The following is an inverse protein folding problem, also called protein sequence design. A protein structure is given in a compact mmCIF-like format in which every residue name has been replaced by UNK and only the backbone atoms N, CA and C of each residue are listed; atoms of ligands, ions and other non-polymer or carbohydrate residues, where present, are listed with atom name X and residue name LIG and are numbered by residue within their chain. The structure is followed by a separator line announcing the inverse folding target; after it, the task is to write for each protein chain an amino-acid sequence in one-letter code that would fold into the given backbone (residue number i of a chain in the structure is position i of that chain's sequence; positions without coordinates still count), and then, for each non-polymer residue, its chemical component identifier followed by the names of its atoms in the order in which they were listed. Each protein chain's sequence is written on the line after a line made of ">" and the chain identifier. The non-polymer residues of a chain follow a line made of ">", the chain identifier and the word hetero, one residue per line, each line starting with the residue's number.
data_IF_603806342935
#
_entry.id   IF_603806342935
#
_cell.length_a   1.000
_cell.length_b   1.000
_cell.length_c   1.000
_cell.angle_alpha   90.00
_cell.angle_beta   90.00
_cell.angle_gamma   90.00
#
_symmetry.space_group_name_H-M   'P 1'
#
loop_
_entity.id
_entity.type
_entity.pdbx_description
1 polymer ?
#
# COMPACT_ATOMS: atom_id res chain seq x y z
N UNK A 1 -8.30 13.54 -4.25
CA UNK A 1 -8.36 11.91 -4.00
C UNK A 1 -9.15 11.49 -3.87
N UNK A 2 -9.14 9.80 -4.94
CA UNK A 2 -10.41 9.35 -5.03
C UNK A 2 -10.25 8.29 -5.06
N UNK A 3 -11.10 6.95 -4.98
CA UNK A 3 -11.08 5.82 -5.66
C UNK A 3 -11.13 5.50 -6.85
N UNK A 4 -10.61 5.00 -7.54
CA UNK A 4 -10.16 3.82 -9.08
C UNK A 4 -11.28 3.09 -9.19
N UNK A 5 -11.03 2.46 -10.61
CA UNK A 5 -11.78 1.04 -10.75
C UNK A 5 -10.38 0.23 -10.38
N UNK A 6 -9.31 0.42 -9.83
CA UNK A 6 -7.96 -0.23 -9.61
C UNK A 6 -7.63 -1.75 -9.51
N UNK A 7 -9.57 -2.40 -8.56
CA UNK A 7 -9.52 -3.65 -8.47
C UNK A 7 -9.54 -4.61 -9.91
N UNK A 8 -10.29 -3.68 -10.57
CA UNK A 8 -10.66 -4.35 -12.23
C UNK A 8 -10.29 -3.47 -13.36
N UNK A 9 -9.19 -2.80 -13.15
CA UNK A 9 -7.98 -1.96 -13.84
C UNK A 9 -6.86 -2.21 -13.91
N UNK A 10 -6.13 -2.97 -14.68
CA UNK A 10 -5.11 -3.10 -14.89
C UNK A 10 -3.58 -1.82 -14.89
N UNK A 11 -3.95 -0.87 -15.13
CA UNK A 11 -3.60 0.36 -15.23
C UNK A 11 -3.72 1.23 -13.91
N UNK A 12 -5.27 1.41 -13.44
CA UNK A 12 -5.36 2.11 -12.56
C UNK A 12 -5.04 1.26 -11.41
N UNK A 13 -4.30 2.72 -9.86
CA UNK A 13 -4.43 2.37 -8.91
C UNK A 13 -5.80 1.91 -8.23
N UNK A 14 -5.44 1.33 -6.82
CA UNK A 14 -6.91 1.12 -5.96
C UNK A 14 -7.44 2.60 -5.51
N UNK A 15 -6.48 4.07 -4.80
CA UNK A 15 -6.33 5.27 -4.76
C UNK A 15 -5.26 5.66 -5.69
N UNK A 16 -6.06 7.45 -6.10
CA UNK A 16 -4.84 8.18 -6.72
C UNK A 16 -5.60 9.44 -6.28
N UNK A 17 -4.51 10.86 -6.04
CA UNK A 17 -4.76 12.14 -6.13
C UNK A 17 -4.00 12.27 -7.79
N UNK A 18 -4.97 13.84 -8.31
CA UNK A 18 -4.37 14.48 -9.42
C UNK A 18 -4.27 16.04 -8.93
N UNK A 19 -3.89 16.79 -9.70
CA UNK A 19 -3.63 17.79 -9.89
C UNK A 19 -4.68 18.81 -10.15
N UNK A 20 -4.89 20.03 -10.27
CA UNK A 20 -6.00 20.88 -10.95
C UNK A 20 -5.56 20.91 -12.91
N UNK A 21 -3.98 19.56 -13.08
CA UNK A 21 -3.97 20.07 -14.15
C UNK A 21 -4.05 18.49 -14.81
N UNK A 22 -5.13 17.60 -14.11
CA UNK A 22 -5.15 16.20 -14.43
C UNK A 22 -4.29 15.13 -14.20
N UNK A 23 -2.90 15.47 -13.76
CA UNK A 23 -1.74 15.22 -13.16
C UNK A 23 -1.45 14.53 -12.23
N UNK A 24 -1.18 13.18 -12.01
CA UNK A 24 -0.92 12.01 -11.11
C UNK A 24 0.10 12.64 -10.02
N UNK A 25 -0.52 12.85 -9.09
CA UNK A 25 0.36 13.25 -8.33
C UNK A 25 0.47 12.05 -6.80
N UNK A 26 -0.18 11.36 -6.81
CA UNK A 26 -0.50 10.10 -5.82
C UNK A 26 -0.93 8.99 -6.31
N UNK A 27 -0.29 8.21 -6.38
CA UNK A 27 -0.61 6.47 -6.86
C UNK A 27 -0.67 5.30 -5.74
N UNK A 28 -1.44 5.00 -5.17
CA UNK A 28 -1.82 3.83 -4.04
C UNK A 28 -2.39 2.61 -4.36
N UNK A 29 -1.58 1.39 -3.80
CA UNK A 29 -2.18 0.47 -4.09
C UNK A 29 -2.30 -0.39 -2.72
N UNK A 30 -3.41 -1.72 -2.66
CA UNK A 30 -3.23 -2.20 -1.64
C UNK A 30 -3.07 -3.55 -2.00
N UNK A 31 -2.07 -4.29 -1.22
CA UNK A 31 -2.48 -5.77 -1.03
C UNK A 31 -0.81 -5.89 -2.10
N UNK A 32 -0.54 -6.58 -2.83
CA UNK A 32 0.23 -7.23 -3.91
C UNK A 32 0.02 -7.00 -5.19
N UNK A 33 0.47 -5.97 -5.24
CA UNK A 33 0.08 -5.53 -7.10
C UNK A 33 1.25 -6.43 -7.94
N UNK A 34 0.51 -6.90 -8.93
CA UNK A 34 1.42 -7.54 -10.18
C UNK A 34 2.94 -6.35 -10.45
N UNK A 35 3.99 -6.88 -10.54
CA UNK A 35 4.91 -6.23 -10.51
C UNK A 35 5.26 -5.76 -12.31
N UNK A 36 4.55 -5.87 -13.42
CA UNK A 36 3.91 -5.40 -14.32
C UNK A 36 3.15 -3.66 -13.96
N UNK A 37 2.10 -4.14 -13.32
CA UNK A 37 1.67 -2.60 -12.57
C UNK A 37 2.49 -1.69 -12.05
N UNK A 38 2.84 -2.05 -11.10
CA UNK A 38 3.95 -1.19 -10.39
C UNK A 38 5.07 -0.61 -11.75
N UNK A 39 5.99 -1.56 -12.37
CA UNK A 39 6.86 -0.98 -13.22
C UNK A 39 6.27 -0.13 -13.70
N UNK A 40 4.97 -0.29 -14.41
CA UNK A 40 4.50 0.95 -15.42
C UNK A 40 4.01 2.12 -14.80
N UNK A 41 3.87 1.63 -14.00
CA UNK A 41 3.09 3.20 -13.02
C UNK A 41 4.68 3.87 -12.48
N UNK A 42 5.65 3.45 -11.98
CA UNK A 42 7.10 3.92 -11.88
C UNK A 42 7.69 4.24 -12.99
N UNK A 43 7.26 3.81 -14.57
CA UNK A 43 7.68 4.51 -15.65
C UNK A 43 7.22 5.37 -15.73
N UNK A 44 5.82 5.40 -15.62
CA UNK A 44 4.98 6.69 -16.00
C UNK A 44 4.85 8.13 -15.39
N UNK A 45 4.72 7.70 -14.04
CA UNK A 45 4.80 8.75 -12.74
C UNK A 45 6.00 9.00 -12.24
N UNK A 46 6.59 10.07 -13.13
CA UNK A 46 8.08 10.11 -12.30
C UNK A 46 8.32 11.06 -11.19
N UNK A 47 7.10 11.82 -11.36
CA UNK A 47 6.82 12.96 -9.96
C UNK A 47 5.78 12.54 -8.93
N UNK A 48 5.13 11.49 -9.25
CA UNK A 48 3.89 10.86 -8.13
C UNK A 48 4.40 10.21 -7.31
N UNK A 49 3.88 10.23 -6.26
CA UNK A 49 4.28 9.36 -4.82
C UNK A 49 3.68 8.37 -5.11
N UNK A 50 4.61 7.40 -4.97
CA UNK A 50 3.98 5.73 -5.21
C UNK A 50 3.69 5.14 -4.02
N UNK A 51 2.70 4.56 -3.16
CA UNK A 51 2.15 4.19 -2.33
C UNK A 51 1.63 2.07 -2.42
N UNK A 52 2.47 1.20 -1.92
CA UNK A 52 2.08 0.05 -1.50
C UNK A 52 1.41 -0.30 -0.15
N UNK A 53 0.46 -0.33 0.17
CA UNK A 53 0.16 -0.83 2.12
C UNK A 53 -0.73 -2.88 1.62
N UNK A 54 0.11 -3.10 2.35
CA UNK A 54 0.32 -4.85 2.49
C UNK A 54 -0.72 -4.87 4.14
N UNK A 55 -1.16 -5.39 4.17
CA UNK A 55 -2.06 -6.39 5.31
C UNK A 55 -0.92 -7.55 5.85
N UNK A 56 -0.72 -7.82 5.71
CA UNK A 56 0.49 -8.70 6.39
C UNK A 56 1.84 -9.00 5.82
N UNK A 57 2.45 -9.60 6.86
CA UNK A 57 4.29 -9.80 6.19
C UNK A 57 3.97 -10.73 5.08
N UNK A 58 3.35 -11.91 5.14
CA UNK A 58 2.92 -12.45 3.63
C UNK A 58 3.15 -11.96 2.35
N UNK A 59 2.15 -11.17 2.76
CA UNK A 59 2.10 -10.20 1.56
C UNK A 59 3.44 -9.53 0.76
N UNK A 60 4.25 -9.01 2.12
CA UNK A 60 5.28 -8.87 2.00
C UNK A 60 6.42 -9.42 1.42
N UNK A 61 6.63 -11.05 1.58
CA UNK A 61 7.45 -12.00 1.19
C UNK A 61 6.58 -12.36 -0.28
N UNK A 62 5.54 -11.93 -0.43
CA UNK A 62 5.17 -12.64 -1.11
C UNK A 62 5.20 -11.44 -2.63
N UNK A 63 5.08 -10.15 -2.18
CA UNK A 63 5.83 -9.20 -3.32
C UNK A 63 6.89 -9.14 -3.60
N UNK A 64 7.75 -9.00 -2.48
CA UNK A 64 9.48 -9.11 -2.72
C UNK A 64 9.94 -10.39 -3.82
N UNK A 65 9.52 -11.42 -3.74
CA UNK A 65 9.33 -12.69 -4.98
C UNK A 65 8.90 -12.15 -6.31
N UNK A 66 7.59 -11.66 -6.11
CA UNK A 66 7.33 -11.14 -7.66
C UNK A 66 8.27 -10.13 -8.17
N UNK A 67 8.88 -8.97 -7.12
CA UNK A 67 10.08 -7.81 -7.56
C UNK A 67 10.94 -8.77 -8.02
N UNK A 68 11.45 -9.76 -7.65
CA UNK A 68 12.77 -10.75 -8.18
C UNK A 68 12.96 -10.45 -9.57
N UNK A 69 14.41 -10.12 -10.11
CA UNK A 69 14.78 -9.90 -11.33
C UNK A 69 14.30 -8.12 -11.91
N UNK A 70 13.63 -7.72 -10.84
CA UNK A 70 13.46 -5.63 -11.42
C UNK A 70 14.36 -5.30 -11.29
N UNK A 71 14.70 -4.77 -12.62
CA UNK A 71 16.37 -4.03 -13.22
C UNK A 71 15.99 -2.13 -12.89
N UNK A 72 14.70 -2.33 -12.27
CA UNK A 72 14.76 -0.64 -11.97
C UNK A 72 14.88 -0.30 -10.69
N UNK A 73 15.34 0.57 -10.19
CA UNK A 73 15.12 1.45 -8.76
C UNK A 73 13.95 1.75 -8.18
N UNK A 74 13.19 0.24 -8.12
CA UNK A 74 11.46 0.56 -7.26
C UNK A 74 12.00 0.36 -6.11
N UNK A 75 12.96 0.23 -5.22
CA UNK A 75 12.83 -0.02 -3.91
C UNK A 75 12.78 1.90 -3.08
N UNK A 76 13.42 2.73 -3.90
CA UNK A 76 13.94 4.02 -3.58
C UNK A 76 12.91 4.73 -4.38
N UNK A 77 11.97 4.06 -5.04
CA UNK A 77 10.86 5.17 -5.81
C UNK A 77 9.34 5.20 -5.27
N UNK A 78 9.19 3.73 -4.56
CA UNK A 78 7.64 3.78 -4.04
C UNK A 78 7.85 3.62 -2.36
N UNK A 79 6.81 4.04 -1.69
CA UNK A 79 7.03 4.04 -0.61
C UNK A 79 5.99 3.00 0.04
N UNK A 80 6.19 1.95 1.05
CA UNK A 80 5.69 0.16 1.33
C UNK A 80 4.92 0.60 2.87
N UNK A 81 3.97 0.16 3.05
CA UNK A 81 3.62 0.47 4.11
C UNK A 81 2.58 -1.43 4.70
N UNK A 82 2.90 -1.35 6.04
CA UNK A 82 1.78 -2.71 6.65
C UNK A 82 1.26 -1.85 7.68
N UNK A 83 -0.07 -2.26 7.36
CA UNK A 83 -1.25 -1.93 7.92
C UNK A 83 -2.05 -3.23 9.31
N UNK A 84 -2.15 -2.77 9.85
CA UNK A 84 -2.53 -4.06 11.15
C UNK A 84 -4.19 -4.72 10.72
N UNK A 85 -3.96 -5.62 9.97
CA UNK A 85 -4.86 -6.67 9.90
C UNK A 85 -5.90 -6.74 10.73
N UNK A 86 -5.55 -6.93 11.89
CA UNK A 86 -6.83 -6.81 13.67
C UNK A 86 -7.64 -5.62 13.28
N UNK A 87 -6.94 -4.59 13.12
CA UNK A 87 -7.62 -3.40 12.57
C UNK A 87 -8.47 -3.07 11.87
N UNK A 88 -7.98 -3.64 10.86
CA UNK A 88 -8.85 -3.97 9.68
C UNK A 88 -9.93 -4.77 9.67
N UNK A 89 -9.95 -6.25 10.05
CA UNK A 89 -10.71 -7.12 10.53
C UNK A 89 -11.91 -6.07 11.14
N UNK A 90 -11.70 -5.91 12.61
CA UNK A 90 -12.35 -5.29 13.58
C UNK A 90 -13.00 -4.09 13.22
N UNK A 91 -12.30 -3.13 12.02
CA UNK A 91 -12.79 -1.98 11.48
C UNK A 91 -14.10 -2.53 10.53
N UNK A 92 -14.16 -3.36 9.84
CA UNK A 92 -14.90 -3.87 8.89
C UNK A 92 -16.36 -4.79 9.33
N UNK A 93 -15.98 -4.98 11.04
CA UNK A 93 -17.54 -5.83 10.99
C UNK A 93 -18.51 -4.43 11.98
N UNK A 94 -17.39 -3.15 11.87
CA UNK A 94 -18.02 -1.50 12.08
C UNK A 94 -18.89 -1.09 10.72
N UNK A 95 -18.56 -1.82 9.89
CA UNK A 95 -19.23 -1.13 8.53
C UNK A 95 -20.56 -1.19 8.66
N UNK A 96 -21.12 -0.30 7.88
CA UNK A 96 -22.65 0.19 7.97
C UNK A 96 -22.66 1.04 6.45
N UNK A 97 -23.72 0.76 5.74
CA UNK A 97 -24.42 1.72 4.68
C UNK A 97 -23.69 3.08 5.07
N UNK A 98 -23.86 3.60 6.14
CA UNK A 98 -23.56 5.37 6.29
C UNK A 98 -22.63 5.12 7.73
N UNK A 99 -21.98 5.23 7.28
CA UNK A 99 -20.63 5.48 8.60
C UNK A 99 -19.86 7.29 8.68
N UNK A 100 -20.02 7.45 9.99
CA UNK A 100 -19.23 8.28 10.90
C UNK A 100 -17.59 8.01 11.26
N UNK A 101 -16.68 8.46 11.06
CA UNK A 101 -15.61 8.61 11.10
C UNK A 101 -14.84 9.69 11.88
N UNK A 102 -14.23 9.27 12.73
CA UNK A 102 -12.96 10.41 13.37
C UNK A 102 -12.00 9.91 12.92
N UNK A 103 -10.95 10.48 12.63
CA UNK A 103 -9.79 10.10 12.06
C UNK A 103 -8.32 10.66 12.71
N UNK A 104 -7.24 10.66 13.57
CA UNK A 104 -6.12 11.25 14.09
C UNK A 104 -5.03 10.99 13.49
N UNK A 105 -4.03 11.46 13.42
CA UNK A 105 -2.65 10.72 13.25
C UNK A 105 -1.87 11.41 14.06
N UNK A 106 -1.20 11.26 15.07
CA UNK A 106 0.09 11.56 15.91
C UNK A 106 0.91 10.58 16.40
N UNK A 107 1.88 11.14 16.20
CA UNK A 107 3.37 9.83 16.15
C UNK A 107 3.52 8.95 15.48
N UNK A 108 2.90 8.84 14.16
CA UNK A 108 3.00 7.52 13.70
C UNK A 108 2.04 6.36 13.87
N UNK A 109 0.75 7.16 14.96
CA UNK A 109 -0.17 6.38 15.33
C UNK A 109 -1.58 6.87 14.96
N UNK A 110 -2.25 5.85 14.34
CA UNK A 110 -4.03 6.05 13.91
C UNK A 110 -5.03 5.91 14.81
N UNK A 111 -5.48 7.12 15.22
CA UNK A 111 -6.39 6.99 16.06
C UNK A 111 -7.81 7.13 14.95
N UNK A 112 -8.58 5.94 15.26
CA UNK A 112 -9.72 5.76 14.51
C UNK A 112 -10.99 5.93 15.30
N UNK A 113 -12.13 6.60 15.52
CA UNK A 113 -13.40 6.56 16.25
C UNK A 113 -14.24 6.00 15.20
N UNK A 114 -15.08 4.83 15.15
CA UNK A 114 -16.21 4.74 14.39
C UNK A 114 -17.68 4.11 14.87
N UNK A 115 -18.51 4.69 14.80
CA UNK A 115 -19.56 4.67 15.75
C UNK A 115 -19.30 4.65 16.99
N UNK A 116 -19.27 3.23 17.67
CA UNK A 116 -19.35 3.19 19.63
C UNK A 116 -17.91 2.29 19.39
N UNK A 117 -16.84 2.02 18.72
CA UNK A 117 -15.71 1.76 18.65
C UNK A 117 -14.99 2.74 18.36
N UNK A 118 -13.51 2.44 19.33
CA UNK A 118 -12.28 2.87 18.93
C UNK A 118 -10.86 2.12 18.94
N UNK A 119 -10.71 2.91 17.62
CA UNK A 119 -8.78 1.74 17.23
C UNK A 119 -7.91 2.79 16.95
N UNK A 120 -6.87 1.90 17.24
CA UNK A 120 -5.68 2.14 17.39
C UNK A 120 -4.88 1.59 17.05
N UNK A 121 -3.78 1.96 16.09
CA UNK A 121 -3.24 1.19 15.40
C UNK A 121 -1.50 1.89 14.77
N UNK A 122 -0.49 1.54 15.01
CA UNK A 122 0.83 2.30 14.27
C UNK A 122 0.46 2.29 12.82
N UNK A 123 1.18 3.29 12.14
CA UNK A 123 1.49 3.20 10.56
C UNK A 123 2.54 2.82 10.28
N UNK A 124 2.53 1.55 9.76
CA UNK A 124 3.71 1.38 10.03
C UNK A 124 4.87 1.09 8.36
N UNK A 125 5.87 1.39 8.89
CA UNK A 125 7.01 2.23 7.47
C UNK A 125 7.83 0.77 7.21
N UNK A 126 7.69 0.16 5.63
CA UNK A 126 8.40 -1.24 5.34
C UNK A 126 9.56 -0.94 5.10
N UNK A 127 10.69 -1.16 5.68
CA UNK A 127 11.92 -1.37 4.94
C UNK A 127 11.91 -2.40 4.04
N UNK A 128 10.86 -2.32 2.80
CA UNK A 128 11.11 -3.08 1.91
C UNK A 128 12.36 -3.81 1.28
N UNK A 129 13.60 -2.93 1.27
CA UNK A 129 14.75 -3.33 0.95
C UNK A 129 15.12 -4.86 1.63
N UNK A 130 15.37 -4.79 3.07
CA UNK A 130 15.98 -5.71 3.86
C UNK A 130 14.61 -6.90 3.49
N UNK A 131 13.44 -7.25 3.30
CA UNK A 131 12.61 -8.22 3.16
C UNK A 131 13.00 -8.70 1.64
N UNK A 132 13.26 -7.86 1.10
CA UNK A 132 13.24 -8.15 -0.25
C UNK A 132 15.20 -8.54 -0.92
N UNK A 133 16.14 -8.30 0.12
CA UNK A 133 17.57 -8.78 0.60
C UNK A 133 17.28 -10.46 0.95
N UNK A 134 16.35 -10.54 1.96
CA UNK A 134 16.12 -11.94 2.49
C UNK A 134 15.44 -13.02 1.48
N UNK A 135 14.38 -12.26 0.79
CA UNK A 135 13.77 -12.75 -0.14
C UNK A 135 14.89 -13.31 -1.30
N UNK A 136 15.81 -13.20 -1.47
CA UNK A 136 16.94 -13.43 -2.51
C UNK A 136 17.86 -14.61 -1.86
N UNK A 137 18.14 -15.00 -0.01
CA UNK A 137 18.72 -15.98 0.10
C UNK A 137 18.05 -16.79 0.39
N UNK A 138 16.77 -16.94 0.77
CA UNK A 138 15.97 -18.22 0.69
C UNK A 138 16.16 -19.02 -0.61
N UNK A 139 16.54 -18.23 -1.29
CA UNK A 139 16.23 -19.39 -3.51
C UNK A 139 17.49 -19.55 -3.06
N UNK A 140 19.15 -18.97 -2.28
CA UNK A 140 20.10 -19.54 -2.87
C UNK A 140 20.40 -20.75 -1.89
N UNK A 141 19.81 -21.62 -1.06
CA UNK A 141 20.16 -22.57 -0.17
C UNK A 141 19.03 -23.86 -0.62
N UNK A 142 18.27 -23.53 -2.04
CA UNK A 142 17.69 -24.32 -3.04
C UNK A 142 18.38 -24.89 -4.07
#
# INVERSE_FOLDING_TARGET
>A
IEFSQGLFEPKEPCIWAKDVTEKTTLWAEIGVPPKKKLMHALKQLTEASIRVYFLSEDEIIEFCHHMRGAKTNWVERAEFFLLDQNLIDELAEQLSLRSYWSLSICDHILYLAANESNFQSPVTLVNIWEWYQESLMENSAS
#
